data_IF_211013270428
#
_entry.id   IF_211013270428
#
_cell.length_a   1.000
_cell.length_b   1.000
_cell.length_c   1.000
_cell.angle_alpha   90.00
_cell.angle_beta   90.00
_cell.angle_gamma   90.00
#
_symmetry.space_group_name_H-M   'P 1'
#
loop_
_entity.id
_entity.type
_entity.pdbx_description
1 polymer ?
#
# COMPACT_ATOMS: atom_id res chain seq x y z
N UNK A 1 3.61 -62.19 -28.85
CA UNK A 1 4.14 -61.28 -27.74
C UNK A 1 2.60 -60.17 -28.13
N UNK A 2 1.56 -60.26 -27.45
CA UNK A 2 0.54 -59.27 -27.65
C UNK A 2 0.52 -58.06 -27.21
N UNK A 3 0.84 -56.83 -27.68
CA UNK A 3 1.13 -55.63 -27.86
C UNK A 3 -0.35 -55.15 -26.89
N UNK A 4 -0.30 -54.57 -25.79
CA UNK A 4 -1.73 -53.72 -25.50
C UNK A 4 -2.18 -52.00 -25.72
N UNK A 5 -2.34 -51.94 -26.26
CA UNK A 5 -2.22 -50.65 -26.58
C UNK A 5 -3.61 -49.45 -25.37
N UNK A 6 -2.86 -48.82 -24.74
CA UNK A 6 -3.69 -48.00 -24.04
C UNK A 6 -4.15 -46.50 -24.27
N UNK A 7 -5.55 -46.13 -24.87
CA UNK A 7 -5.85 -45.15 -25.17
C UNK A 7 -6.37 -44.62 -24.17
N UNK A 8 -6.26 -43.08 -23.90
CA UNK A 8 -6.63 -42.31 -23.17
C UNK A 8 -7.37 -40.87 -23.76
N UNK A 9 -8.53 -40.46 -23.97
CA UNK A 9 -8.57 -38.61 -23.59
C UNK A 9 -8.87 -38.27 -22.52
N UNK A 10 -8.98 -37.04 -22.48
CA UNK A 10 -8.94 -36.26 -21.14
C UNK A 10 -10.05 -34.90 -21.95
N UNK A 11 -11.41 -35.01 -21.80
CA UNK A 11 -11.67 -33.46 -22.47
C UNK A 11 -11.66 -32.55 -20.98
N UNK A 12 -11.27 -31.29 -21.92
CA UNK A 12 -10.57 -30.25 -20.94
C UNK A 12 -12.71 -29.61 -20.71
N UNK A 13 -12.90 -29.94 -19.51
CA UNK A 13 -14.26 -29.36 -19.27
C UNK A 13 -14.07 -28.18 -18.61
N UNK A 14 -14.76 -27.53 -19.33
CA UNK A 14 -14.89 -25.52 -18.99
C UNK A 14 -16.02 -26.18 -17.42
N UNK A 15 -15.21 -25.48 -16.68
CA UNK A 15 -15.81 -26.45 -15.19
C UNK A 15 -16.29 -23.97 -15.38
N UNK A 16 -17.56 -23.77 -15.30
CA UNK A 16 -18.03 -22.67 -14.71
C UNK A 16 -17.88 -23.04 -13.61
N UNK A 17 -17.25 -22.88 -12.71
CA UNK A 17 -17.10 -22.62 -10.89
C UNK A 17 -18.13 -20.96 -10.79
N UNK A 18 -19.67 -21.23 -10.33
CA UNK A 18 -20.14 -19.49 -10.16
C UNK A 18 -18.84 -18.71 -9.65
N UNK A 19 -18.20 -17.59 -10.95
CA UNK A 19 -17.56 -16.81 -10.56
C UNK A 19 -18.75 -15.87 -9.32
N UNK A 20 -18.90 -15.69 -8.52
CA UNK A 20 -19.08 -13.96 -7.36
C UNK A 20 -18.30 -13.44 -8.25
N UNK A 21 -18.75 -12.35 -8.73
CA UNK A 21 -18.02 -11.17 -9.32
C UNK A 21 -17.84 -10.73 -8.21
N UNK A 22 -16.47 -10.56 -8.24
CA UNK A 22 -15.71 -9.79 -7.78
C UNK A 22 -16.09 -8.79 -7.55
N UNK A 23 -17.16 -8.13 -6.58
CA UNK A 23 -17.35 -7.07 -6.78
C UNK A 23 -16.69 -6.11 -6.81
N UNK A 24 -16.79 -4.87 -7.80
CA UNK A 24 -16.15 -3.34 -7.87
C UNK A 24 -15.98 -3.18 -6.47
N UNK A 25 -14.49 -3.41 -6.43
CA UNK A 25 -13.75 -3.18 -5.01
C UNK A 25 -13.07 -1.92 -5.34
N UNK A 26 -12.96 -1.22 -4.21
CA UNK A 26 -12.56 0.47 -4.61
C UNK A 26 -11.30 0.62 -4.78
N UNK A 27 -10.01 -0.50 -4.38
CA UNK A 27 -8.78 -0.72 -4.75
C UNK A 27 -8.72 -1.86 -4.71
N UNK A 28 -7.65 -2.76 -5.36
CA UNK A 28 -7.19 -3.58 -5.82
C UNK A 28 -5.76 -3.73 -6.23
N UNK A 29 -4.86 -4.93 -5.35
CA UNK A 29 -3.32 -5.10 -5.52
C UNK A 29 -2.97 -6.87 -5.43
N UNK A 30 -2.23 -6.77 -6.09
CA UNK A 30 -1.96 -8.26 -6.78
C UNK A 30 -0.82 -9.10 -6.02
N UNK A 31 -0.30 -9.78 -5.42
CA UNK A 31 0.86 -10.18 -5.12
C UNK A 31 0.73 -11.73 -5.42
N UNK A 32 1.81 -12.28 -4.86
CA UNK A 32 1.98 -13.85 -5.35
C UNK A 32 3.01 -14.27 -3.49
N UNK A 33 2.53 -15.50 -3.20
CA UNK A 33 3.31 -16.10 -1.88
C UNK A 33 4.42 -17.43 -2.60
N UNK A 34 5.19 -17.30 -1.89
CA UNK A 34 7.07 -18.38 -2.08
C UNK A 34 6.40 -18.99 -3.03
N UNK A 35 5.32 -20.04 -3.16
CA UNK A 35 4.75 -21.38 -3.95
C UNK A 35 4.08 -20.83 -5.30
N UNK A 36 4.06 -19.60 -5.70
CA UNK A 36 3.21 -18.99 -6.75
C UNK A 36 1.81 -18.93 -6.91
N UNK A 37 0.77 -19.28 -5.60
CA UNK A 37 -0.24 -18.82 -5.28
C UNK A 37 -0.56 -17.66 -5.14
N UNK A 38 -1.96 -16.77 -6.11
CA UNK A 38 -2.40 -15.64 -5.80
C UNK A 38 -2.72 -15.24 -4.56
N UNK A 39 -2.24 -13.98 -4.31
CA UNK A 39 -2.79 -12.98 -3.11
C UNK A 39 -3.68 -11.87 -3.95
N UNK A 40 -4.80 -11.64 -3.33
CA UNK A 40 -5.43 -10.72 -4.31
C UNK A 40 -5.86 -9.71 -2.75
N UNK A 41 -5.36 -8.55 -2.59
CA UNK A 41 -5.86 -7.98 -1.28
C UNK A 41 -6.99 -6.54 -2.37
N UNK A 42 -7.79 -6.23 -1.24
CA UNK A 42 -8.83 -5.01 -2.13
C UNK A 42 -9.41 -4.88 -1.00
N UNK A 43 -10.26 -3.61 -1.00
CA UNK A 43 -11.16 -3.00 -0.10
C UNK A 43 -12.42 -3.53 -0.56
N UNK A 44 -13.93 -3.87 -0.01
CA UNK A 44 -14.44 -4.58 -0.18
C UNK A 44 -15.77 -3.04 -0.26
N UNK A 45 -17.07 -3.19 -0.45
CA UNK A 45 -17.96 -2.24 -0.83
C UNK A 45 -18.48 -2.04 0.56
N UNK A 46 -18.24 -2.97 1.61
CA UNK A 46 -18.58 -2.62 3.48
C UNK A 46 -17.23 -2.34 3.86
N UNK A 47 -16.45 -1.91 3.22
CA UNK A 47 -15.47 -0.80 3.54
C UNK A 47 -14.20 -1.77 4.36
N UNK A 48 -14.26 -3.02 4.50
CA UNK A 48 -13.45 -4.07 4.81
C UNK A 48 -12.18 -3.97 3.96
N UNK A 49 -11.32 -4.77 4.77
CA UNK A 49 -9.94 -4.99 4.07
C UNK A 49 -9.67 -6.02 3.49
N UNK A 50 -9.62 -6.84 2.89
CA UNK A 50 -9.29 -8.13 2.39
C UNK A 50 -8.72 -8.94 1.86
N UNK A 51 -8.03 -10.13 2.06
CA UNK A 51 -7.13 -10.92 1.28
C UNK A 51 -7.70 -12.27 0.52
N UNK A 52 -8.44 -12.15 -1.03
CA UNK A 52 -8.15 -12.92 -1.62
C UNK A 52 -7.75 -14.11 -1.75
N UNK A 53 -7.02 -15.24 -1.18
CA UNK A 53 -5.74 -16.07 -1.13
C UNK A 53 -6.15 -17.50 -2.45
N UNK A 54 -5.80 -17.67 -3.09
CA UNK A 54 -5.70 -18.74 -3.82
C UNK A 54 -5.19 -20.14 -2.82
N UNK A 55 -6.22 -21.20 -2.61
CA UNK A 55 -5.72 -21.98 -1.85
C UNK A 55 -5.85 -23.65 -2.01
N UNK A 56 -4.26 -24.40 -2.85
CA UNK A 56 -4.83 -26.00 -2.96
C UNK A 56 -5.85 -26.61 -1.72
N UNK A 57 -6.87 -27.30 -2.58
CA UNK A 57 -7.55 -28.40 -1.47
C UNK A 57 -8.32 -27.78 -0.90
N UNK A 58 -9.33 -26.42 -1.34
CA UNK A 58 -10.55 -26.00 -0.91
C UNK A 58 -11.03 -25.85 -1.80
N UNK A 59 -12.52 -26.20 -1.61
CA UNK A 59 -13.73 -26.81 -2.49
C UNK A 59 -13.85 -25.97 -3.59
N UNK A 60 -13.22 -24.59 -3.05
CA UNK A 60 -13.47 -23.48 -4.46
C UNK A 60 -12.25 -23.45 -4.90
N UNK A 61 -11.02 -23.07 -4.24
CA UNK A 61 -9.58 -23.43 -4.78
C UNK A 61 -9.14 -21.66 -4.07
N UNK A 62 -10.13 -20.98 -3.77
CA UNK A 62 -9.94 -19.40 -3.23
C UNK A 62 -10.86 -19.21 -2.10
N UNK A 63 -9.87 -18.66 -0.90
CA UNK A 63 -10.40 -18.32 0.24
C UNK A 63 -10.43 -16.63 0.25
N UNK A 64 -11.41 -15.52 0.76
CA UNK A 64 -11.69 -14.42 0.83
C UNK A 64 -11.41 -14.43 2.85
N UNK A 65 -10.35 -13.85 3.18
CA UNK A 65 -10.00 -13.56 4.67
C UNK A 65 -10.59 -12.15 4.89
N UNK A 66 -10.77 -11.56 5.83
CA UNK A 66 -11.24 -10.45 6.55
C UNK A 66 -9.92 -10.07 7.07
N UNK A 67 -8.81 -9.15 6.95
CA UNK A 67 -7.34 -8.46 7.53
C UNK A 67 -7.96 -7.56 8.52
N UNK A 68 -8.96 -6.47 8.74
CA UNK A 68 -9.46 -4.83 9.32
C UNK A 68 -10.34 -5.29 10.14
N UNK A 69 -11.25 -6.05 10.32
CA UNK A 69 -12.50 -6.25 10.93
C UNK A 69 -12.17 -6.22 12.37
N UNK A 70 -10.98 -7.14 12.77
CA UNK A 70 -10.37 -7.21 14.23
C UNK A 70 -9.59 -6.38 14.60
N UNK A 71 -8.88 -5.67 13.52
CA UNK A 71 -8.21 -4.21 14.13
C UNK A 71 -8.83 -2.97 14.44
N UNK A 72 -10.11 -2.78 13.64
CA UNK A 72 -11.38 -1.90 14.22
C UNK A 72 -11.81 -2.11 14.97
N UNK A 73 -12.44 -3.09 15.21
CA UNK A 73 -12.86 -3.10 16.82
C UNK A 73 -12.03 -3.24 18.14
N UNK A 74 -10.67 -3.13 17.73
CA UNK A 74 -9.52 -3.27 18.79
C UNK A 74 -9.21 -1.83 19.19
N UNK A 75 -9.32 -1.02 17.86
CA UNK A 75 -8.92 0.77 17.58
C UNK A 75 -9.31 1.28 17.83
N UNK A 76 -10.46 1.44 17.53
CA UNK A 76 -11.91 2.30 17.02
C UNK A 76 -13.14 2.01 18.25
N UNK A 77 -13.08 1.09 19.37
CA UNK A 77 -14.37 1.03 20.12
C UNK A 77 -14.94 2.02 20.35
N UNK A 78 -16.03 1.62 20.28
CA UNK A 78 -17.30 2.79 20.44
C UNK A 78 -17.27 3.77 19.23
N UNK A 79 -16.92 3.12 18.16
CA UNK A 79 -16.98 4.55 17.44
C UNK A 79 -17.58 3.55 16.18
N UNK A 80 -18.50 4.06 15.47
CA UNK A 80 -19.37 3.84 14.14
C UNK A 80 -18.85 4.51 12.74
N UNK A 81 -19.51 3.65 11.85
CA UNK A 81 -18.89 3.98 10.64
C UNK A 81 -17.42 4.04 10.33
N UNK A 82 -16.40 3.59 11.21
CA UNK A 82 -15.06 3.40 10.85
C UNK A 82 -14.97 2.40 9.87
N UNK A 83 -13.95 2.52 8.79
CA UNK A 83 -13.92 1.89 7.63
C UNK A 83 -12.40 1.94 7.25
N UNK A 84 -12.35 0.56 6.08
CA UNK A 84 -10.51 1.35 5.32
C UNK A 84 -10.85 2.17 4.10
N UNK A 85 -10.22 3.36 4.06
CA UNK A 85 -10.30 4.44 3.32
C UNK A 85 -9.39 3.85 1.87
N UNK A 86 -8.12 3.46 2.02
CA UNK A 86 -7.14 3.15 0.69
C UNK A 86 -6.15 2.24 1.35
N UNK A 87 -5.33 1.29 0.28
CA UNK A 87 -4.29 0.72 1.18
C UNK A 87 -3.14 0.66 0.08
N UNK A 88 -1.89 0.12 0.63
CA UNK A 88 -1.23 -0.60 -0.34
C UNK A 88 -0.67 -1.68 -0.29
N UNK A 89 -0.08 -2.33 -0.96
CA UNK A 89 0.78 -3.63 -0.83
C UNK A 89 1.82 -4.06 -1.55
N UNK A 90 3.06 -4.65 -0.96
CA UNK A 90 4.34 -4.57 -1.57
C UNK A 90 5.15 -5.94 -1.12
N UNK A 91 5.97 -6.35 -1.91
CA UNK A 91 6.45 -7.31 -2.12
C UNK A 91 7.80 -7.09 -1.57
N UNK A 92 8.63 -7.35 -0.46
CA UNK A 92 10.22 -7.27 -0.50
C UNK A 92 10.93 -7.63 -1.48
N UNK A 93 11.75 -7.00 -2.22
CA UNK A 93 12.79 -7.40 -3.34
C UNK A 93 13.68 -8.50 -2.74
N UNK A 94 14.29 -7.86 -1.27
CA UNK A 94 15.38 -8.55 -0.99
C UNK A 94 15.45 -10.38 -0.12
N UNK A 95 14.15 -10.46 0.17
CA UNK A 95 13.76 -11.06 1.21
C UNK A 95 12.63 -12.45 0.83
N UNK A 96 12.07 -11.10 0.12
CA UNK A 96 10.55 -12.12 -0.05
C UNK A 96 9.14 -11.21 0.71
N UNK A 97 9.58 -11.36 2.15
CA UNK A 97 8.27 -10.84 2.58
C UNK A 97 7.35 -9.87 2.01
N UNK A 98 6.06 -9.81 3.24
CA UNK A 98 5.07 -9.16 2.24
C UNK A 98 4.51 -8.15 3.24
N UNK A 99 4.43 -6.76 2.74
CA UNK A 99 4.26 -5.37 3.48
C UNK A 99 2.83 -4.79 3.05
N UNK A 100 2.18 -4.49 4.05
CA UNK A 100 0.42 -3.77 4.03
C UNK A 100 0.73 -2.78 4.79
N UNK A 101 0.00 -1.74 4.41
CA UNK A 101 -0.19 -0.14 4.58
C UNK A 101 -1.64 -0.43 4.34
N UNK A 102 -2.44 0.33 5.41
CA UNK A 102 -3.33 1.06 5.50
C UNK A 102 -3.91 2.21 5.87
N UNK A 103 -5.17 2.82 5.36
CA UNK A 103 -5.96 3.60 6.30
C UNK A 103 -6.97 3.29 6.94
N UNK A 104 -7.13 3.62 8.24
CA UNK A 104 -8.13 3.72 8.44
C UNK A 104 -8.78 4.71 8.66
N UNK A 105 -10.19 5.26 8.23
CA UNK A 105 -10.99 6.48 8.56
C UNK A 105 -11.97 6.33 9.29
N UNK A 106 -12.49 7.07 10.34
CA UNK A 106 -13.35 7.11 11.32
C UNK A 106 -14.32 8.62 10.79
N UNK A 107 -14.11 8.76 9.52
CA UNK A 107 -15.26 9.72 8.79
C UNK A 107 -14.97 11.29 9.81
N UNK A 108 -13.46 11.58 10.94
CA UNK A 108 -13.14 12.47 10.81
C UNK A 108 -11.66 12.93 11.07
N UNK A 109 -11.07 11.85 10.86
CA UNK A 109 -9.55 11.68 10.55
C UNK A 109 -9.03 10.31 10.19
N UNK A 110 -7.64 10.53 9.53
CA UNK A 110 -7.21 9.29 9.03
C UNK A 110 -6.30 8.75 10.14
N UNK A 111 -5.98 7.74 10.28
CA UNK A 111 -5.00 6.75 10.34
C UNK A 111 -4.34 5.96 9.78
N UNK A 112 -2.77 5.15 9.94
CA UNK A 112 -2.11 4.71 9.18
C UNK A 112 -1.68 3.37 10.13
N UNK A 113 -1.82 2.51 9.41
CA UNK A 113 -1.50 1.36 10.05
C UNK A 113 -0.76 0.10 8.73
N UNK A 114 0.34 -0.14 9.55
CA UNK A 114 1.42 -1.34 8.99
C UNK A 114 1.42 -2.12 9.09
N UNK A 115 1.71 -3.47 8.33
CA UNK A 115 1.76 -4.61 9.02
C UNK A 115 2.88 -5.27 7.79
N UNK A 116 4.14 -5.35 8.26
CA UNK A 116 5.57 -5.37 7.86
C UNK A 116 6.19 -6.98 8.16
N UNK A 117 6.90 -7.15 6.99
CA UNK A 117 7.55 -8.35 7.40
C UNK A 117 6.52 -9.82 6.98
N UNK A 118 5.66 -9.59 6.73
CA UNK A 118 4.95 -10.88 6.74
C UNK A 118 5.24 -12.07 5.85
N UNK A 119 5.48 -13.26 6.17
CA UNK A 119 6.03 -14.02 5.73
C UNK A 119 5.32 -14.43 4.09
N UNK A 120 6.08 -14.58 3.12
CA UNK A 120 5.35 -15.53 1.69
C UNK A 120 5.27 -17.17 1.95
N UNK A 121 6.30 -17.40 2.40
CA UNK A 121 6.27 -18.89 2.35
C UNK A 121 4.85 -19.47 3.50
N UNK A 122 4.49 -18.41 4.60
CA UNK A 122 3.87 -19.19 5.75
C UNK A 122 2.44 -17.97 5.59
N UNK A 123 1.26 -18.36 4.96
CA UNK A 123 0.92 -17.17 4.70
C UNK A 123 -0.66 -17.46 6.20
N UNK A 124 -0.07 -17.65 7.10
CA UNK A 124 -1.43 -17.98 8.15
C UNK A 124 -1.67 -16.45 8.70
N UNK A 125 -0.34 -15.72 9.27
CA UNK A 125 -0.61 -14.63 9.19
C UNK A 125 -1.76 -13.63 8.61
N UNK A 126 -2.29 -14.16 7.74
CA UNK A 126 -3.82 -13.14 6.99
C UNK A 126 -4.90 -13.79 8.29
N UNK A 127 -4.76 -14.40 8.92
CA UNK A 127 -5.53 -14.85 9.83
C UNK A 127 -5.55 -13.65 10.71
N UNK A 128 -4.49 -13.27 11.49
CA UNK A 128 -4.24 -12.17 12.14
C UNK A 128 -3.05 -11.46 11.79
N UNK A 129 -3.16 -10.51 11.44
CA UNK A 129 -2.37 -9.74 10.90
C UNK A 129 -2.18 -8.59 11.50
N UNK A 130 -0.17 -8.47 12.03
CA UNK A 130 0.47 -8.18 13.00
C UNK A 130 0.49 -6.47 12.49
N UNK A 131 -0.74 -5.39 12.77
CA UNK A 131 -0.77 -4.11 12.88
C UNK A 131 0.10 -3.58 13.89
N UNK A 132 1.13 -2.52 13.56
CA UNK A 132 1.39 -1.24 14.41
C UNK A 132 0.37 -0.21 13.82
N UNK A 133 0.42 0.60 14.68
CA UNK A 133 -0.20 2.38 14.54
C UNK A 133 0.89 2.89 14.51
N UNK A 134 0.77 3.88 13.19
CA UNK A 134 1.90 5.00 12.99
C UNK A 134 0.98 6.03 13.65
N UNK A 135 1.79 6.68 14.59
CA UNK A 135 0.95 8.03 14.81
C UNK A 135 1.54 9.17 14.20
N UNK A 136 0.66 10.00 13.74
CA UNK A 136 1.75 10.89 12.74
C UNK A 136 2.15 11.87 14.03
N UNK A 137 3.36 11.90 13.64
CA UNK A 137 4.43 13.11 15.10
C UNK A 137 5.30 13.98 14.44
N UNK A 138 4.89 15.00 12.61
CA UNK A 138 5.52 15.80 12.25
C UNK A 138 5.67 17.12 13.37
N UNK A 139 6.87 17.19 13.47
CA UNK A 139 6.75 18.42 14.45
C UNK A 139 6.36 19.90 13.98
N UNK A 140 6.73 20.19 12.93
CA UNK A 140 6.48 21.39 12.02
C UNK A 140 4.69 21.82 11.61
N UNK A 141 4.04 20.89 11.96
CA UNK A 141 2.76 20.70 11.67
C UNK A 141 1.84 19.88 12.77
N UNK A 142 1.48 20.41 13.63
CA UNK A 142 0.79 20.05 15.52
C UNK A 142 -0.79 19.73 15.17
N UNK A 143 -1.28 20.13 14.41
CA UNK A 143 -2.52 20.31 14.38
C UNK A 143 -3.46 19.79 13.22
N UNK A 144 -3.02 19.11 12.43
CA UNK A 144 -3.62 18.49 11.27
C UNK A 144 -4.58 17.25 11.68
N UNK A 145 -5.38 17.62 11.50
CA UNK A 145 -6.71 16.29 11.16
C UNK A 145 -6.55 15.53 9.65
N UNK A 146 -5.95 14.30 10.27
CA UNK A 146 -4.96 13.53 9.19
C UNK A 146 -6.40 13.57 7.94
N UNK A 147 -5.79 13.78 7.14
CA UNK A 147 -6.72 13.00 5.81
C UNK A 147 -5.75 12.40 4.11
N UNK A 148 -4.98 11.34 4.74
CA UNK A 148 -4.43 10.42 3.56
C UNK A 148 -5.49 10.12 2.64
N UNK A 149 -4.27 10.46 1.08
CA UNK A 149 -4.79 10.38 -0.14
C UNK A 149 -4.57 9.03 -0.63
N UNK A 150 -3.21 9.01 -0.77
CA UNK A 150 -2.33 7.38 -0.96
C UNK A 150 -1.15 6.94 -0.20
N UNK A 151 -1.11 5.73 -0.49
CA UNK A 151 0.18 5.31 -0.06
C UNK A 151 0.73 4.67 -0.74
N UNK A 152 2.07 4.82 -0.60
CA UNK A 152 3.17 4.08 -1.62
C UNK A 152 4.04 2.79 -0.46
N UNK A 153 4.35 2.34 -1.20
CA UNK A 153 5.36 1.13 -0.58
C UNK A 153 6.32 1.01 -1.75
N UNK A 154 7.59 1.41 -1.17
CA UNK A 154 8.87 1.60 -2.22
C UNK A 154 10.08 0.61 -1.56
N UNK A 155 10.44 -0.19 -2.63
CA UNK A 155 11.37 -1.25 -2.21
C UNK A 155 13.06 -0.42 -3.07
N UNK A 156 13.68 -0.08 -2.23
CA UNK A 156 14.96 0.39 -2.82
C UNK A 156 15.96 -0.62 -2.72
N UNK A 157 16.83 -1.04 -4.02
CA UNK A 157 18.05 -1.14 -3.58
C UNK A 157 19.30 -0.13 -3.57
N UNK A 158 19.51 0.51 -2.43
CA UNK A 158 20.02 1.72 -2.01
C UNK A 158 21.58 1.14 -1.57
N UNK A 159 21.72 -0.06 -0.59
CA UNK A 159 22.33 -1.16 -0.27
C UNK A 159 21.61 -2.45 -0.72
N UNK A 160 23.26 -3.60 -0.38
CA UNK A 160 23.28 -4.52 -0.41
C UNK A 160 21.98 -5.21 0.57
N UNK A 161 21.58 -4.71 2.00
CA UNK A 161 20.44 -5.21 2.34
C UNK A 161 18.99 -4.54 2.13
N UNK A 162 18.94 -4.25 0.90
CA UNK A 162 17.34 -3.26 0.44
C UNK A 162 17.30 -2.33 1.99
N UNK A 163 16.40 -1.03 1.03
CA UNK A 163 15.79 -0.13 2.59
C UNK A 163 14.14 -0.07 1.61
N UNK A 164 13.21 -0.65 2.62
CA UNK A 164 11.70 -0.22 2.49
C UNK A 164 11.16 1.28 2.69
N UNK A 165 10.57 1.78 1.53
CA UNK A 165 9.63 3.57 2.15
C UNK A 165 8.32 3.53 1.74
N UNK A 166 8.17 4.18 2.61
CA UNK A 166 6.69 4.32 2.99
C UNK A 166 6.63 5.39 2.66
N UNK A 167 5.75 6.07 1.72
CA UNK A 167 5.43 7.47 1.08
C UNK A 167 3.91 7.19 1.26
N UNK A 168 3.46 8.48 1.99
CA UNK A 168 2.10 8.83 2.64
C UNK A 168 1.87 10.18 2.05
N UNK A 169 0.73 10.43 1.23
CA UNK A 169 0.17 11.58 0.57
C UNK A 169 -1.29 12.28 1.25
N UNK A 170 -1.19 13.66 2.16
CA UNK A 170 -1.50 14.15 2.77
C UNK A 170 -2.54 14.85 2.34
N UNK A 171 -3.56 15.42 2.56
CA UNK A 171 -4.32 16.72 2.06
C UNK A 171 -3.41 17.53 3.26
N UNK A 172 -3.21 18.69 2.75
CA UNK A 172 -1.83 20.01 3.36
C UNK A 172 -3.02 20.61 4.40
N UNK A 173 -4.60 21.06 4.12
CA UNK A 173 -5.16 21.72 5.02
C UNK A 173 -7.27 21.01 4.49
N UNK A 174 -7.48 19.99 5.02
CA UNK A 174 -8.46 19.22 4.98
C UNK A 174 -9.97 20.69 5.31
N UNK A 175 -9.75 22.02 6.10
CA UNK A 175 -10.39 22.95 5.79
C UNK A 175 -10.46 23.65 4.43
N UNK A 176 -9.48 23.54 3.90
CA UNK A 176 -9.43 24.73 2.94
C UNK A 176 -9.99 24.15 1.40
N UNK A 177 -10.11 25.25 0.32
CA UNK A 177 -10.94 24.31 -0.66
C UNK A 177 -9.94 24.31 -1.90
N UNK A 178 -8.73 24.23 -1.82
CA UNK A 178 -7.90 24.56 -2.79
C UNK A 178 -7.40 22.74 -2.64
N UNK A 179 -7.61 21.81 -1.51
CA UNK A 179 -7.10 20.63 -1.67
C UNK A 179 -5.93 19.92 -2.27
N UNK A 180 -4.85 20.81 -1.54
CA UNK A 180 -3.84 20.45 -1.85
C UNK A 180 -3.09 19.69 -0.89
N UNK A 181 -2.16 18.44 -1.75
CA UNK A 181 -1.18 17.30 -1.52
C UNK A 181 0.11 17.67 -0.37
N UNK A 182 0.64 17.63 0.37
CA UNK A 182 1.72 17.09 0.97
C UNK A 182 2.32 15.77 0.88
N UNK A 183 3.28 15.15 0.47
CA UNK A 183 3.77 14.02 0.73
C UNK A 183 5.03 13.81 2.04
N UNK A 184 4.74 12.38 2.50
CA UNK A 184 5.66 11.94 3.69
C UNK A 184 6.02 10.72 3.06
N UNK A 185 7.60 10.78 3.63
CA UNK A 185 7.86 9.10 3.77
C UNK A 185 8.08 9.01 5.30
N UNK A 186 7.66 7.27 5.43
CA UNK A 186 7.47 6.99 7.31
C UNK A 186 9.10 6.66 7.27
N UNK A 187 9.60 7.40 8.45
CA UNK A 187 10.93 6.71 8.83
C UNK A 187 10.65 5.49 9.90
N UNK A 188 10.27 4.66 9.84
CA UNK A 188 10.24 3.45 11.04
C UNK A 188 11.64 3.42 11.95
N UNK A 189 12.30 3.58 11.83
CA UNK A 189 13.66 3.66 13.33
C UNK A 189 13.87 5.30 13.52
N UNK A 190 12.50 5.97 13.41
CA UNK A 190 12.80 7.53 13.82
C UNK A 190 14.00 8.15 14.50
N UNK A 191 14.27 8.09 13.28
CA UNK A 191 16.16 8.57 13.48
C UNK A 191 16.49 9.71 13.87
N UNK A 192 15.07 10.91 13.74
CA UNK A 192 15.31 11.90 14.24
C UNK A 192 14.24 12.10 15.24
N UNK A 193 13.66 11.28 15.87
CA UNK A 193 12.78 11.24 16.83
C UNK A 193 11.14 11.05 16.73
N UNK A 194 10.78 11.12 15.38
CA UNK A 194 9.48 10.77 14.78
C UNK A 194 9.48 10.29 13.19
N UNK A 195 8.22 9.47 13.30
CA UNK A 195 7.84 8.87 12.29
C UNK A 195 7.50 9.46 10.70
N UNK A 196 7.21 10.79 10.90
CA UNK A 196 6.19 11.65 9.77
C UNK A 196 7.53 12.70 8.77
N UNK A 197 8.27 12.66 7.60
CA UNK A 197 9.18 13.74 7.52
C UNK A 197 8.15 13.77 6.22
N UNK A 198 8.45 14.79 5.65
CA UNK A 198 7.99 15.91 4.64
C UNK A 198 9.51 15.26 3.67
N UNK A 199 8.53 15.16 2.46
CA UNK A 199 9.38 14.62 1.37
C UNK A 199 8.60 15.60 0.33
N UNK A 200 8.84 16.85 -0.24
CA UNK A 200 8.53 18.11 -1.03
C UNK A 200 8.33 17.77 -2.07
N UNK A 201 7.29 17.82 -2.50
CA UNK A 201 6.98 18.07 -3.82
C UNK A 201 7.07 19.49 -4.57
N UNK A 202 8.02 19.56 -5.32
CA UNK A 202 8.07 20.82 -5.87
C UNK A 202 6.94 21.43 -7.16
N UNK A 203 6.05 20.97 -6.98
CA UNK A 203 4.92 21.11 -7.64
C UNK A 203 3.74 21.49 -6.53
N UNK A 204 2.42 21.92 -6.92
CA UNK A 204 1.21 21.67 -6.18
C UNK A 204 0.29 20.10 -6.93
N UNK A 205 -0.62 19.75 -6.04
CA UNK A 205 -1.30 18.61 -6.75
C UNK A 205 -2.85 18.96 -5.69
N UNK A 206 -3.61 18.76 -6.97
CA UNK A 206 -5.12 18.64 -6.10
C UNK A 206 -5.27 17.08 -5.83
N UNK A 207 -6.05 16.96 -4.97
CA UNK A 207 -6.65 15.50 -3.93
C UNK A 207 -7.14 14.47 -5.51
N UNK A 208 -7.51 15.11 -5.94
CA UNK A 208 -8.06 13.99 -7.59
C UNK A 208 -7.84 14.02 -8.93
N UNK A 209 -6.56 14.95 -8.77
CA UNK A 209 -5.95 15.30 -10.17
C UNK A 209 -4.28 14.95 -10.83
N UNK A 210 -3.92 14.05 -9.46
CA UNK A 210 -2.71 13.52 -9.41
C UNK A 210 -2.57 11.53 -9.66
N UNK A 211 -1.17 11.05 -10.19
CA UNK A 211 -1.00 9.90 -10.34
C UNK A 211 0.69 9.80 -9.96
N UNK A 212 0.75 8.60 -9.10
CA UNK A 212 2.25 8.56 -8.87
C UNK A 212 2.14 7.47 -8.74
N UNK A 213 3.76 6.96 -8.87
CA UNK A 213 4.75 5.96 -9.41
C UNK A 213 5.99 5.79 -8.65
N UNK A 214 6.39 4.63 -7.90
CA UNK A 214 8.02 4.43 -7.71
C UNK A 214 8.51 3.72 -9.09
N UNK A 215 9.61 4.79 -9.24
CA UNK A 215 10.58 4.36 -9.88
C UNK A 215 12.23 4.80 -9.98
N UNK A 216 12.84 4.46 -10.56
CA UNK A 216 13.84 5.07 -11.17
C UNK A 216 14.34 5.87 -12.55
N UNK A 217 14.64 7.49 -12.13
CA UNK A 217 14.90 8.29 -13.47
C UNK A 217 16.15 7.72 -13.90
N UNK A 218 16.48 7.68 -15.42
CA UNK A 218 17.47 6.90 -16.32
C UNK A 218 18.67 8.02 -15.53
N UNK A 219 19.88 7.55 -15.16
CA UNK A 219 21.32 7.84 -14.46
C UNK A 219 20.94 8.23 -13.20
N UNK A 220 19.66 8.31 -12.54
CA UNK A 220 19.87 8.66 -10.96
C UNK A 220 20.27 6.92 -10.38
N UNK A 221 20.84 7.10 -9.15
CA UNK A 221 21.12 5.89 -8.65
C UNK A 221 20.49 5.29 -7.42
N UNK A 222 18.77 5.97 -7.11
CA UNK A 222 18.34 6.03 -6.10
C UNK A 222 16.61 5.93 -6.87
N UNK A 223 15.91 5.25 -6.18
CA UNK A 223 14.44 5.49 -6.95
C UNK A 223 14.05 6.56 -6.11
N UNK A 224 13.02 7.00 -6.72
CA UNK A 224 11.97 8.08 -6.52
C UNK A 224 10.22 7.78 -6.71
N UNK A 225 10.30 8.74 -6.71
CA UNK A 225 8.83 9.36 -7.70
C UNK A 225 8.61 9.80 -8.46
N UNK A 226 8.00 8.99 -9.14
CA UNK A 226 7.59 9.66 -10.38
C UNK A 226 5.54 10.44 -10.14
N UNK A 227 5.42 11.62 -10.46
CA UNK A 227 4.17 12.05 -10.15
C UNK A 227 3.54 12.95 -11.25
N UNK A 228 2.73 12.76 -11.86
CA UNK A 228 2.17 13.66 -12.88
C UNK A 228 0.83 14.30 -12.35
N UNK A 229 0.04 15.25 -12.84
CA UNK A 229 -1.36 15.51 -12.20
C UNK A 229 -1.61 17.03 -12.84
N UNK A 230 -2.49 17.29 -12.47
CA UNK A 230 -3.14 19.15 -12.95
C UNK A 230 -3.19 19.88 -12.13
N UNK A 231 -3.01 21.60 -12.03
CA UNK A 231 -2.80 22.63 -11.05
C UNK A 231 -3.80 23.59 -11.62
N UNK A 232 -4.66 24.21 -11.49
CA UNK A 232 -5.50 24.90 -12.51
C UNK A 232 -5.67 25.27 -13.97
N UNK A 233 -5.39 23.74 -14.57
CA UNK A 233 -5.78 23.02 -15.82
C UNK A 233 -4.62 23.01 -16.53
N UNK A 234 -3.36 23.53 -15.81
CA UNK A 234 -2.23 23.07 -16.50
C UNK A 234 -1.68 21.86 -16.03
N UNK A 235 -0.82 21.01 -17.24
CA UNK A 235 0.29 19.52 -16.81
C UNK A 235 0.99 19.97 -15.76
N UNK A 236 1.48 19.00 -14.92
CA UNK A 236 2.66 18.83 -14.50
C UNK A 236 3.16 17.47 -14.41
N UNK A 237 4.54 17.32 -14.43
CA UNK A 237 5.13 16.17 -14.25
C UNK A 237 6.78 16.30 -13.35
N UNK A 238 6.57 15.56 -12.07
CA UNK A 238 7.88 15.23 -12.14
C UNK A 238 8.65 14.13 -11.61
N UNK A 239 10.22 13.85 -11.07
CA UNK A 239 10.63 12.96 -10.42
C UNK A 239 10.94 13.74 -9.58
N UNK A 240 11.18 13.04 -8.43
CA UNK A 240 11.51 13.48 -7.29
C UNK A 240 12.02 12.30 -6.25
N UNK A 241 13.55 12.00 -5.81
CA UNK A 241 14.19 11.43 -5.35
C UNK A 241 13.56 10.83 -4.13
N UNK A 242 14.10 9.52 -3.66
CA UNK A 242 13.76 9.55 -2.32
C UNK A 242 14.39 9.91 -1.39
N UNK A 243 15.47 10.09 -1.40
CA UNK A 243 16.90 10.93 -0.76
C UNK A 243 17.17 11.97 -1.68
N UNK A 244 16.88 13.09 -1.27
CA UNK A 244 17.65 14.64 -1.48
C UNK A 244 19.08 14.09 -0.85
N UNK A 245 19.90 13.86 -1.54
CA UNK A 245 21.73 14.27 -1.55
C UNK A 245 21.86 15.47 -0.82
N UNK A 246 21.28 16.62 -0.26
CA UNK A 246 21.01 17.92 -0.27
C UNK A 246 20.65 18.57 1.10
N UNK A 247 20.29 17.93 1.90
CA UNK A 247 20.13 18.79 2.94
C UNK A 247 21.39 18.97 4.25
N UNK A 248 22.80 19.23 3.43
CA UNK A 248 24.05 19.41 4.36
C UNK A 248 24.54 20.45 3.34
N UNK A 249 23.61 21.50 2.79
CA UNK A 249 24.44 22.85 2.51
C UNK A 249 23.93 23.84 3.84
N UNK A 250 24.69 23.97 4.51
CA UNK A 250 25.34 24.72 5.52
C UNK A 250 24.24 26.14 4.88
N UNK A 251 23.29 26.73 5.76
CA UNK A 251 23.31 28.66 5.77
C UNK A 251 24.44 28.62 6.22
N UNK A 252 25.24 29.34 5.80
CA UNK A 252 26.57 30.09 5.93
C UNK A 252 26.24 31.01 5.22
N UNK A 253 25.85 32.07 6.06
CA UNK A 253 25.67 33.63 5.89
C UNK A 253 24.35 34.17 5.20
#
# INVERSE_FOLDING_TARGET
MSSNTLTYSSELMKNFLQAEIMAPDKKFEALQDKTGHSLLFSIGTDGVFYCTQESSGSEKGWNRIDLSSALIAKSFEGKSGVQIKTFDAAQNITNGTLELAITVTDGKTDTLFLSLSNSDLDTSWLHNPSWEIIEYDNPNNTEAVLSIQNIYISELLTSSTGSEYIFVDIEKDPANNSKLINRYYIDLKKTDGYYWHEHNLNIDLEENGYSSTVGRSAGQTIDGMYTIGTVGGLAQFIYQPVLTFGNQISRHR
#
